data_IF_179676298737
#
_entry.id   IF_179676298737
#
_cell.length_a   1.000
_cell.length_b   1.000
_cell.length_c   1.000
_cell.angle_alpha   90.00
_cell.angle_beta   90.00
_cell.angle_gamma   90.00
#
_symmetry.space_group_name_H-M   'P 1'
#
loop_
_entity.id
_entity.type
_entity.pdbx_description
1 polymer ?
#
# COMPACT_ATOMS: atom_id res chain seq x y z
N UNK A 1 -12.41 -2.76 -21.22
CA UNK A 1 -13.87 -2.00 -21.96
C UNK A 1 -13.77 -1.33 -23.40
N UNK A 2 -12.64 -0.34 -23.46
CA UNK A 2 -12.22 0.20 -24.50
C UNK A 2 -11.86 -0.37 -25.40
N UNK A 3 -10.63 -1.47 -25.13
CA UNK A 3 -10.30 -2.37 -26.41
C UNK A 3 -11.38 -3.21 -27.14
N UNK A 4 -13.03 -3.58 -26.33
CA UNK A 4 -13.61 -4.64 -26.52
C UNK A 4 -14.48 -3.80 -27.68
N UNK A 5 -14.52 -2.75 -27.04
CA UNK A 5 -15.36 -1.33 -28.11
C UNK A 5 -14.95 -1.22 -29.79
N UNK A 6 -13.49 -1.10 -29.15
CA UNK A 6 -12.88 -0.72 -30.53
C UNK A 6 -12.37 -1.79 -31.61
N UNK A 7 -12.82 -3.33 -30.99
CA UNK A 7 -12.57 -4.88 -31.50
C UNK A 7 -14.16 -4.67 -32.43
N UNK A 8 -14.61 -4.35 -31.67
CA UNK A 8 -16.31 -4.48 -32.17
C UNK A 8 -16.62 -3.53 -33.18
N UNK A 9 -16.18 -2.31 -33.19
CA UNK A 9 -16.47 -1.04 -34.02
C UNK A 9 -15.25 -2.05 -35.24
N UNK A 10 -14.71 -2.12 -35.31
CA UNK A 10 -13.38 -2.78 -36.43
C UNK A 10 -14.27 -3.84 -36.85
N UNK A 11 -14.96 -4.75 -36.22
CA UNK A 11 -15.50 -6.17 -37.08
C UNK A 11 -16.66 -5.22 -37.54
N UNK A 12 -17.49 -4.46 -37.20
CA UNK A 12 -18.76 -3.87 -38.10
C UNK A 12 -17.95 -2.92 -39.00
N UNK A 13 -17.31 -2.16 -39.21
CA UNK A 13 -16.11 -2.06 -40.13
C UNK A 13 -16.20 -2.67 -41.55
N UNK A 14 -15.25 -3.94 -41.15
CA UNK A 14 -15.10 -4.91 -42.14
C UNK A 14 -16.08 -5.75 -42.71
N UNK A 15 -17.34 -5.50 -42.13
CA UNK A 15 -18.40 -6.72 -42.30
C UNK A 15 -18.61 -5.44 -43.54
N UNK A 16 -18.91 -3.47 -43.27
CA UNK A 16 -19.69 -2.95 -43.99
C UNK A 16 -18.45 -2.73 -45.55
N UNK A 17 -17.67 -2.81 -45.11
CA UNK A 17 -16.57 -2.90 -46.22
C UNK A 17 -16.54 -4.29 -47.29
N UNK A 18 -17.10 -5.14 -46.53
CA UNK A 18 -17.26 -6.81 -47.05
C UNK A 18 -18.77 -6.70 -47.95
N UNK A 19 -19.64 -6.10 -47.58
CA UNK A 19 -21.12 -5.64 -48.18
C UNK A 19 -20.89 -4.97 -49.70
N UNK A 20 -19.83 -3.84 -49.23
CA UNK A 20 -19.75 -3.12 -50.04
C UNK A 20 -18.89 -3.13 -51.23
N UNK A 21 -17.96 -4.17 -50.96
CA UNK A 21 -17.14 -5.10 -52.44
C UNK A 21 -17.79 -5.99 -52.85
N UNK A 22 -18.83 -6.25 -52.37
CA UNK A 22 -19.71 -7.30 -52.70
C UNK A 22 -21.10 -6.83 -53.84
N UNK A 23 -21.29 -5.43 -53.15
CA UNK A 23 -21.98 -4.65 -54.23
C UNK A 23 -21.54 -3.79 -55.37
N UNK A 24 -20.40 -3.65 -55.17
CA UNK A 24 -19.16 -3.62 -56.11
C UNK A 24 -18.71 -4.53 -57.33
N UNK A 25 -18.86 -5.50 -56.90
CA UNK A 25 -18.98 -7.07 -57.67
C UNK A 25 -20.33 -7.07 -58.67
N UNK A 26 -21.13 -6.61 -58.23
CA UNK A 26 -22.55 -6.63 -58.92
C UNK A 26 -22.72 -5.73 -60.02
N UNK A 27 -21.98 -4.74 -59.82
CA UNK A 27 -21.49 -3.59 -60.94
C UNK A 27 -20.36 -3.50 -61.76
N UNK A 28 -19.26 -4.29 -61.49
CA UNK A 28 -17.99 -4.59 -62.24
C UNK A 28 -18.53 -5.79 -63.27
N UNK A 29 -18.51 -4.79 -64.48
CA UNK A 29 -19.23 -5.79 -65.74
C UNK A 29 -20.66 -5.39 -66.12
N UNK A 30 -21.47 -4.69 -65.67
CA UNK A 30 -22.57 -3.95 -66.20
C UNK A 30 -22.17 -2.60 -66.68
N UNK A 31 -21.25 -1.63 -66.48
CA UNK A 31 -20.59 -0.94 -67.13
C UNK A 31 -19.98 -0.68 -68.69
N UNK A 32 -20.53 -0.67 -69.59
CA UNK A 32 -19.94 -0.20 -70.83
C UNK A 32 -18.22 0.21 -70.61
N UNK A 33 -17.02 0.42 -71.62
CA UNK A 33 -16.21 0.74 -71.63
C UNK A 33 -15.98 2.68 -71.79
N UNK A 34 -17.33 3.15 -71.91
CA UNK A 34 -17.70 4.15 -72.26
C UNK A 34 -17.69 5.24 -70.87
N UNK A 35 -16.60 6.13 -70.69
CA UNK A 35 -16.25 7.41 -69.53
C UNK A 35 -17.43 8.00 -69.09
N UNK A 36 -17.89 8.07 -67.80
CA UNK A 36 -19.26 9.08 -67.55
C UNK A 36 -19.26 10.04 -68.18
N UNK A 37 -18.12 10.93 -68.68
CA UNK A 37 -18.33 12.27 -69.10
C UNK A 37 -18.81 12.34 -70.87
N UNK A 38 -18.17 10.95 -71.40
CA UNK A 38 -18.30 10.63 -72.60
C UNK A 38 -20.25 10.59 -72.75
N UNK A 39 -20.92 9.61 -71.71
CA UNK A 39 -22.09 9.45 -71.24
C UNK A 39 -22.71 10.82 -71.90
N UNK A 40 -22.66 11.60 -70.64
CA UNK A 40 -23.06 13.10 -70.23
C UNK A 40 -23.42 13.54 -71.75
N UNK A 41 -22.08 14.09 -72.06
CA UNK A 41 -21.98 14.89 -73.46
C UNK A 41 -22.52 13.69 -74.85
N UNK A 42 -23.05 12.84 -74.81
CA UNK A 42 -23.74 11.75 -75.54
C UNK A 42 -25.44 12.68 -75.07
N UNK A 43 -25.57 12.43 -74.06
CA UNK A 43 -27.31 12.51 -73.46
C UNK A 43 -26.98 13.85 -73.98
N UNK A 44 -26.53 15.10 -73.26
CA UNK A 44 -26.25 17.00 -73.92
C UNK A 44 -26.32 16.72 -75.54
N UNK A 45 -25.69 15.89 -76.31
CA UNK A 45 -25.86 16.44 -77.86
C UNK A 45 -27.41 15.59 -78.61
N UNK A 46 -27.79 14.54 -77.38
CA UNK A 46 -28.99 14.22 -78.28
C UNK A 46 -30.18 14.84 -77.81
N UNK A 47 -30.07 15.47 -76.39
CA UNK A 47 -30.95 16.65 -76.39
C UNK A 47 -31.31 17.96 -77.51
N UNK A 48 -29.80 18.37 -77.12
CA UNK A 48 -29.69 20.03 -78.07
C UNK A 48 -30.35 19.46 -79.85
N UNK A 49 -30.23 17.97 -80.12
CA UNK A 49 -30.55 17.50 -81.71
C UNK A 49 -32.40 17.70 -81.33
N UNK A 50 -32.73 17.39 -80.57
CA UNK A 50 -34.16 17.18 -80.07
C UNK A 50 -34.79 19.18 -80.11
N UNK A 51 -34.03 19.49 -79.67
CA UNK A 51 -34.43 21.22 -79.03
C UNK A 51 -34.76 21.69 -80.74
N UNK A 52 -33.23 21.68 -80.96
CA UNK A 52 -32.72 22.48 -82.44
C UNK A 52 -33.26 21.82 -83.98
N UNK A 53 -33.44 20.49 -83.99
CA UNK A 53 -33.73 20.15 -85.59
C UNK A 53 -35.14 19.90 -85.57
N UNK A 54 -35.54 20.01 -86.78
CA UNK A 54 -37.21 19.59 -86.65
C UNK A 54 -37.33 17.93 -87.48
N UNK A 55 -37.65 17.09 -85.76
CA UNK A 55 -37.97 15.64 -85.87
C UNK A 55 -39.44 15.23 -86.72
N UNK A 56 -39.53 13.66 -87.20
CA UNK A 56 -41.09 13.46 -86.90
C UNK A 56 -41.35 12.84 -85.69
N UNK A 57 -42.14 12.25 -85.06
CA UNK A 57 -42.38 11.63 -84.06
C UNK A 57 -41.75 10.52 -83.71
N UNK A 58 -41.37 9.68 -84.67
CA UNK A 58 -40.92 8.75 -84.98
C UNK A 58 -39.51 8.85 -84.37
N UNK A 59 -38.38 9.76 -84.81
CA UNK A 59 -37.37 10.17 -84.67
C UNK A 59 -36.75 10.52 -83.35
N UNK A 60 -37.72 11.35 -82.81
CA UNK A 60 -37.87 11.97 -81.41
C UNK A 60 -38.06 11.05 -80.35
N UNK A 61 -38.56 9.84 -80.69
CA UNK A 61 -39.16 8.88 -79.63
C UNK A 61 -37.93 7.84 -79.75
N UNK A 62 -36.99 7.72 -80.74
CA UNK A 62 -35.71 6.66 -80.78
C UNK A 62 -34.47 7.23 -80.00
N UNK A 63 -34.58 8.93 -80.14
CA UNK A 63 -33.89 9.50 -79.69
C UNK A 63 -33.91 9.76 -77.66
N UNK A 64 -35.27 9.76 -77.15
CA UNK A 64 -35.34 9.49 -75.92
C UNK A 64 -35.15 8.37 -75.31
N UNK A 65 -35.62 7.31 -76.33
CA UNK A 65 -35.08 5.96 -75.88
C UNK A 65 -33.25 5.80 -75.74
N UNK A 66 -32.98 6.71 -76.19
CA UNK A 66 -31.17 6.29 -76.35
C UNK A 66 -30.94 6.84 -74.92
N UNK A 67 -31.64 8.75 -74.81
CA UNK A 67 -31.01 9.03 -74.06
C UNK A 67 -31.60 8.50 -72.34
N UNK A 68 -32.43 8.06 -72.19
CA UNK A 68 -33.06 6.67 -71.33
C UNK A 68 -32.12 5.98 -71.17
N UNK A 69 -31.67 5.47 -71.79
CA UNK A 69 -30.28 3.84 -71.88
C UNK A 69 -28.91 4.71 -71.64
N UNK A 70 -28.42 5.89 -71.86
CA UNK A 70 -27.35 6.28 -71.58
C UNK A 70 -27.58 7.00 -70.04
N UNK A 71 -28.58 7.83 -69.84
CA UNK A 71 -29.07 8.07 -68.13
C UNK A 71 -29.01 6.90 -67.21
N UNK A 72 -29.18 5.31 -67.63
CA UNK A 72 -29.20 4.59 -67.25
C UNK A 72 -28.36 4.22 -66.64
N UNK A 73 -27.45 4.22 -68.16
CA UNK A 73 -25.97 3.77 -67.47
C UNK A 73 -24.63 4.84 -66.63
N UNK A 74 -25.06 6.19 -66.54
CA UNK A 74 -25.00 7.23 -66.09
C UNK A 74 -24.99 6.71 -64.49
N UNK A 75 -26.25 6.51 -64.37
CA UNK A 75 -26.63 6.41 -63.09
C UNK A 75 -26.10 5.44 -62.41
N UNK A 76 -25.58 4.03 -62.77
CA UNK A 76 -24.87 3.36 -62.40
C UNK A 76 -23.06 3.47 -62.37
N UNK A 77 -22.82 4.20 -62.98
CA UNK A 77 -21.52 4.57 -62.90
C UNK A 77 -21.49 6.01 -61.68
N UNK A 78 -22.47 6.51 -61.57
CA UNK A 78 -22.26 7.53 -60.06
C UNK A 78 -22.80 6.55 -58.91
N UNK A 79 -23.47 6.04 -58.83
CA UNK A 79 -23.69 4.49 -57.77
C UNK A 79 -21.89 3.74 -57.37
N UNK A 80 -21.28 3.49 -58.96
CA UNK A 80 -19.74 2.68 -58.27
C UNK A 80 -19.35 3.69 -57.81
N UNK A 81 -19.06 4.99 -58.30
CA UNK A 81 -18.22 5.99 -57.64
C UNK A 81 -18.52 6.50 -56.06
N UNK A 82 -19.46 6.29 -56.11
CA UNK A 82 -20.35 6.64 -54.04
C UNK A 82 -19.29 5.26 -53.62
N UNK A 83 -20.06 4.05 -53.95
CA UNK A 83 -19.27 2.95 -53.39
C UNK A 83 -17.95 3.22 -52.92
N UNK A 84 -17.33 3.29 -54.70
CA UNK A 84 -15.64 3.73 -54.20
C UNK A 84 -15.55 4.37 -53.44
N UNK A 85 -15.75 5.37 -52.89
CA UNK A 85 -15.88 6.80 -51.53
C UNK A 85 -15.64 6.19 -50.99
N UNK A 86 -16.88 5.57 -50.48
CA UNK A 86 -17.51 5.04 -48.88
C UNK A 86 -16.67 3.88 -48.56
N UNK A 87 -15.97 3.06 -49.57
CA UNK A 87 -15.07 2.26 -49.03
C UNK A 87 -13.60 2.34 -49.09
N UNK A 88 -13.06 3.79 -49.55
CA UNK A 88 -12.03 4.37 -49.23
C UNK A 88 -11.97 4.76 -47.72
N UNK A 89 -13.20 5.67 -47.83
CA UNK A 89 -13.22 6.31 -46.23
C UNK A 89 -13.42 5.01 -44.98
N UNK A 90 -13.88 3.50 -45.20
CA UNK A 90 -13.82 2.78 -44.08
C UNK A 90 -13.04 2.38 -44.26
N UNK A 91 -12.03 1.97 -45.27
CA UNK A 91 -10.82 1.74 -45.33
C UNK A 91 -9.39 2.46 -44.29
N UNK A 92 -10.33 3.99 -44.43
CA UNK A 92 -9.11 4.71 -43.84
C UNK A 92 -9.34 4.72 -41.96
N UNK A 93 -10.81 4.44 -41.67
CA UNK A 93 -11.49 4.79 -40.37
C UNK A 93 -10.94 3.09 -39.90
N UNK A 94 -11.09 1.72 -40.47
CA UNK A 94 -10.40 1.10 -40.12
C UNK A 94 -8.71 1.10 -39.63
N UNK A 95 -7.84 1.44 -40.67
CA UNK A 95 -6.30 2.01 -40.26
C UNK A 95 -6.22 2.84 -39.17
N UNK A 96 -7.39 3.99 -38.86
CA UNK A 96 -7.22 4.81 -37.86
C UNK A 96 -7.84 3.94 -36.61
N UNK A 97 -8.16 2.98 -36.86
CA UNK A 97 -9.14 2.14 -35.26
C UNK A 97 -8.12 1.07 -35.02
N UNK A 98 -6.62 0.51 -36.28
CA UNK A 98 -6.05 -0.24 -35.71
C UNK A 98 -4.58 0.42 -35.11
N UNK A 99 -4.60 1.36 -35.64
CA UNK A 99 -3.43 2.39 -34.82
C UNK A 99 -3.85 2.97 -33.36
N UNK A 100 -5.44 2.97 -33.04
CA UNK A 100 -5.85 3.35 -31.73
C UNK A 100 -5.11 2.82 -30.84
N UNK A 101 -5.78 1.04 -31.02
CA UNK A 101 -5.48 -0.21 -31.13
C UNK A 101 -4.38 -0.49 -30.03
N UNK A 102 -2.89 -0.34 -31.06
CA UNK A 102 -2.06 -0.55 -31.28
C UNK A 102 -1.58 0.66 -30.07
N UNK A 103 -1.73 1.89 -30.18
CA UNK A 103 -1.48 2.64 -28.91
C UNK A 103 -1.94 2.44 -27.48
N UNK A 104 -3.13 1.93 -27.64
CA UNK A 104 -4.07 1.75 -26.59
C UNK A 104 -3.09 0.60 -25.77
N UNK A 105 -2.64 -0.52 -26.84
CA UNK A 105 -2.00 -1.71 -26.25
C UNK A 105 -0.40 -1.13 -25.98
N UNK A 106 0.09 -0.54 -26.16
CA UNK A 106 1.36 -0.25 -26.23
C UNK A 106 1.60 0.78 -24.75
N UNK A 107 0.40 1.32 -24.57
CA UNK A 107 0.29 1.97 -23.20
C UNK A 107 -0.40 1.39 -21.71
N UNK A 108 -0.99 0.26 -22.13
CA UNK A 108 -1.41 -1.13 -20.99
C UNK A 108 0.60 -1.60 -20.64
N UNK A 109 1.15 -2.05 -21.93
CA UNK A 109 2.30 -2.81 -21.73
C UNK A 109 3.11 -1.94 -20.68
N UNK A 110 3.17 -0.51 -21.52
CA UNK A 110 4.27 0.40 -20.02
C UNK A 110 3.86 0.52 -19.24
N UNK A 111 2.35 0.22 -18.37
CA UNK A 111 2.00 0.06 -16.97
C UNK A 111 1.88 -1.09 -16.72
N UNK A 112 1.92 -1.97 -17.17
CA UNK A 112 2.30 -3.14 -16.85
C UNK A 112 3.47 -3.33 -16.33
N UNK A 113 4.90 -3.08 -17.01
CA UNK A 113 5.83 -2.79 -16.87
C UNK A 113 6.83 -1.90 -15.49
N UNK A 114 6.09 -1.02 -15.65
CA UNK A 114 6.09 -0.28 -14.29
C UNK A 114 4.96 -0.92 -13.43
N UNK A 115 4.08 -1.36 -13.42
CA UNK A 115 3.78 -2.15 -12.44
C UNK A 115 4.57 -3.07 -12.07
N UNK A 116 5.44 -4.21 -12.42
CA UNK A 116 5.90 -5.01 -12.14
C UNK A 116 7.54 -4.32 -11.75
N UNK A 117 7.83 -3.34 -11.92
CA UNK A 117 8.84 -2.77 -11.29
C UNK A 117 9.05 -2.24 -9.83
N UNK A 118 7.99 -1.88 -9.72
CA UNK A 118 7.46 -0.81 -8.10
C UNK A 118 6.89 -2.08 -7.52
N UNK A 119 6.26 -3.52 -7.93
CA UNK A 119 5.81 -4.41 -7.01
C UNK A 119 7.52 -5.03 -6.72
N UNK A 120 8.89 -5.06 -7.24
CA UNK A 120 9.66 -5.69 -7.50
C UNK A 120 10.19 -4.97 -5.81
N UNK A 121 10.73 -3.54 -6.02
CA UNK A 121 11.20 -2.51 -5.10
C UNK A 121 10.24 -2.56 -4.04
N UNK A 122 8.84 -2.62 -4.12
CA UNK A 122 7.85 -2.97 -2.52
C UNK A 122 8.18 -4.27 -2.06
N UNK A 123 8.42 -5.32 -2.37
CA UNK A 123 8.87 -6.77 -2.18
C UNK A 123 10.05 -6.56 -1.62
N UNK A 124 11.66 -5.96 -2.10
CA UNK A 124 13.06 -5.54 -1.46
C UNK A 124 12.63 -4.87 -0.14
N UNK A 125 12.27 -3.65 -0.47
CA UNK A 125 11.56 -3.00 0.80
C UNK A 125 10.85 -3.37 1.77
N UNK A 126 9.88 -4.02 1.80
CA UNK A 126 9.31 -5.18 2.63
C UNK A 126 10.21 -6.03 3.37
N UNK A 127 10.82 -6.61 3.27
CA UNK A 127 11.68 -7.64 3.17
C UNK A 127 13.27 -6.80 4.33
N UNK A 128 13.50 -5.63 3.66
CA UNK A 128 14.60 -4.86 4.47
C UNK A 128 13.95 -4.78 5.88
N UNK A 129 12.25 -3.93 5.72
CA UNK A 129 11.19 -3.83 7.11
C UNK A 129 11.53 -5.00 8.06
N UNK A 130 11.62 -6.54 7.25
CA UNK A 130 11.47 -7.35 8.30
C UNK A 130 12.40 -7.84 8.68
N UNK A 131 13.96 -7.69 8.32
CA UNK A 131 14.48 -8.08 9.00
C UNK A 131 15.12 -6.44 10.18
N UNK A 132 15.27 -5.68 9.97
CA UNK A 132 15.25 -4.33 10.72
C UNK A 132 14.29 -4.79 12.41
N UNK A 133 13.08 -4.94 11.83
CA UNK A 133 11.71 -5.63 12.94
C UNK A 133 12.35 -6.50 13.74
N UNK A 134 12.77 -7.52 13.16
CA UNK A 134 13.42 -8.97 13.74
C UNK A 134 14.60 -8.46 14.56
N UNK A 135 15.50 -7.81 14.20
CA UNK A 135 16.35 -7.05 14.95
C UNK A 135 16.16 -6.22 15.91
N UNK A 136 15.04 -5.30 16.04
CA UNK A 136 14.56 -4.65 17.18
C UNK A 136 13.82 -5.45 17.88
N UNK A 137 13.17 -6.59 17.91
CA UNK A 137 12.67 -7.31 18.75
C UNK A 137 13.26 -8.11 19.27
N UNK A 138 14.37 -8.71 18.67
CA UNK A 138 16.04 -9.31 19.59
C UNK A 138 16.13 -8.47 20.29
N UNK A 139 16.55 -7.51 19.98
CA UNK A 139 17.36 -6.07 21.06
C UNK A 139 16.07 -5.60 22.34
N UNK A 140 14.89 -5.32 21.93
CA UNK A 140 13.95 -5.68 22.77
C UNK A 140 13.84 -6.58 23.61
N UNK A 141 13.96 -7.82 23.48
CA UNK A 141 13.85 -9.10 24.59
C UNK A 141 15.05 -9.16 25.10
N UNK A 142 16.19 -8.60 24.70
CA UNK A 142 17.35 -8.91 25.68
C UNK A 142 17.48 -7.83 26.81
N UNK A 143 17.22 -6.88 26.17
CA UNK A 143 16.91 -5.48 27.14
C UNK A 143 15.66 -5.79 28.08
N UNK A 144 14.65 -6.40 27.64
CA UNK A 144 13.73 -7.11 29.31
C UNK A 144 14.54 -8.20 29.91
N UNK A 145 15.04 -9.11 29.53
CA UNK A 145 15.97 -9.77 30.28
C UNK A 145 17.04 -9.06 30.81
N UNK A 146 17.08 -8.71 30.52
CA UNK A 146 18.81 -7.59 31.45
C UNK A 146 18.06 -6.80 32.66
N UNK A 147 16.97 -6.61 32.35
CA UNK A 147 16.00 -5.53 33.27
C UNK A 147 15.57 -6.30 34.00
N UNK A 148 15.06 -7.87 34.15
CA UNK A 148 14.61 -8.19 34.93
C UNK A 148 15.31 -9.22 35.92
N UNK A 149 16.84 -9.18 35.08
CA UNK A 149 18.23 -9.45 35.98
C UNK A 149 18.80 -8.45 37.27
N UNK A 150 18.37 -7.59 36.66
CA UNK A 150 18.66 -6.25 36.97
C UNK A 150 17.54 -5.99 38.21
N UNK A 151 16.36 -5.96 38.22
CA UNK A 151 15.60 -5.69 39.49
C UNK A 151 15.51 -6.80 40.26
N UNK A 152 15.96 -8.35 39.96
CA UNK A 152 16.05 -9.24 41.09
C UNK A 152 17.47 -8.73 42.06
N UNK A 153 18.92 -9.08 41.05
CA UNK A 153 19.86 -7.70 42.00
C UNK A 153 19.68 -6.90 42.97
N UNK A 154 18.61 -5.92 42.22
CA UNK A 154 18.20 -4.61 43.11
C UNK A 154 17.40 -5.50 44.59
N UNK A 155 16.47 -6.30 44.33
CA UNK A 155 16.00 -6.99 45.52
C UNK A 155 16.98 -7.55 46.48
N UNK A 156 17.75 -8.50 45.83
CA UNK A 156 18.78 -8.88 46.67
C UNK A 156 19.75 -7.79 47.67
N UNK A 157 19.86 -6.67 46.91
CA UNK A 157 21.02 -5.80 47.77
C UNK A 157 19.58 -5.51 48.48
N UNK A 158 18.70 -4.58 48.53
CA UNK A 158 17.04 -4.22 49.78
C UNK A 158 17.65 -5.39 50.55
N UNK A 159 17.26 -6.75 50.93
CA UNK A 159 17.74 -7.58 51.79
C UNK A 159 18.62 -7.92 52.12
N UNK A 160 19.94 -7.54 51.58
CA UNK A 160 21.22 -7.60 52.32
C UNK A 160 21.10 -6.72 53.34
N UNK A 161 20.47 -5.32 53.14
CA UNK A 161 21.17 -3.88 53.50
C UNK A 161 19.80 -4.32 55.01
N UNK A 162 18.77 -4.06 54.62
CA UNK A 162 18.03 -4.50 55.60
C UNK A 162 18.75 -5.90 56.28
N UNK A 163 18.92 -6.33 56.16
CA UNK A 163 19.99 -7.53 57.05
C UNK A 163 20.85 -7.14 58.06
N UNK A 164 21.57 -6.04 57.07
CA UNK A 164 23.02 -5.45 57.63
C UNK A 164 22.30 -4.31 59.20
N UNK A 165 20.82 -3.73 58.61
CA UNK A 165 20.23 -2.86 59.69
C UNK A 165 20.14 -3.55 60.59
N UNK A 166 19.27 -4.74 60.27
CA UNK A 166 19.01 -5.59 61.44
C UNK A 166 20.20 -5.83 62.64
N UNK A 167 21.23 -6.54 61.78
CA UNK A 167 22.72 -6.79 63.21
C UNK A 167 23.05 -6.10 63.70
N UNK A 168 22.92 -4.44 62.63
CA UNK A 168 23.68 -3.51 63.78
C UNK A 168 23.14 -3.00 64.56
N UNK A 169 21.16 -3.53 64.81
CA UNK A 169 20.45 -3.17 65.90
C UNK A 169 20.55 -3.92 67.00
N UNK A 170 20.62 -5.25 66.64
CA UNK A 170 21.04 -6.25 67.53
C UNK A 170 22.55 -6.22 68.65
N UNK A 171 23.28 -5.94 67.65
CA UNK A 171 24.55 -5.56 68.40
C UNK A 171 24.43 -4.32 69.27
N UNK A 172 23.69 -3.34 68.71
CA UNK A 172 23.65 -2.44 69.83
C UNK A 172 23.02 -2.55 70.80
N UNK A 173 21.84 -3.68 70.83
CA UNK A 173 21.29 -4.01 72.04
C UNK A 173 21.84 -5.10 73.05
N UNK A 174 22.69 -5.87 72.35
CA UNK A 174 23.70 -6.61 73.17
C UNK A 174 24.66 -5.69 74.02
N UNK A 175 25.35 -4.84 73.33
CA UNK A 175 26.29 -3.90 73.61
C UNK A 175 26.01 -2.86 75.11
N UNK A 176 24.48 -2.88 75.14
CA UNK A 176 23.64 -2.41 75.71
C UNK A 176 23.22 -2.84 77.00
N UNK A 177 22.75 -4.66 77.18
CA UNK A 177 22.26 -5.38 77.85
C UNK A 177 24.24 -5.40 78.40
N UNK A 178 24.70 -5.68 77.89
CA UNK A 178 26.24 -6.09 78.83
C UNK A 178 26.67 -5.11 79.43
N UNK A 179 26.57 -3.79 78.59
CA UNK A 179 27.01 -2.41 79.84
C UNK A 179 26.34 -2.71 80.94
N UNK A 180 24.64 -2.70 80.97
CA UNK A 180 23.97 -2.99 82.12
C UNK A 180 24.10 -4.08 83.27
N UNK A 181 24.29 -5.18 82.57
CA UNK A 181 24.81 -6.80 83.29
C UNK A 181 26.14 -6.41 83.85
N UNK A 182 26.61 -5.62 83.32
CA UNK A 182 28.39 -5.49 83.85
C UNK A 182 28.66 -4.12 84.85
N UNK A 183 27.56 -2.95 84.49
CA UNK A 183 27.35 -2.49 85.76
C UNK A 183 26.34 -2.67 86.79
N UNK A 184 25.59 -3.63 86.94
CA UNK A 184 25.19 -4.28 87.98
C UNK A 184 25.82 -5.16 88.73
N UNK A 185 27.02 -6.20 88.01
CA UNK A 185 28.09 -6.76 88.43
C UNK A 185 28.59 -6.11 89.63
N UNK A 186 29.06 -4.76 88.82
CA UNK A 186 29.94 -3.77 89.68
C UNK A 186 29.24 -3.41 90.90
N UNK A 187 28.06 -3.02 90.92
CA UNK A 187 27.31 -2.54 92.03
C UNK A 187 27.31 -3.30 93.22
N UNK A 188 26.87 -4.92 92.71
CA UNK A 188 26.93 -5.77 93.43
C UNK A 188 28.36 -6.32 94.16
N UNK A 189 28.88 -5.72 93.48
CA UNK A 189 30.47 -6.13 93.82
C UNK A 189 30.93 -5.03 95.04
N UNK A 190 30.48 -4.27 94.55
CA UNK A 190 30.77 -2.31 95.65
C UNK A 190 30.15 -2.93 96.78
N UNK A 191 28.52 -3.32 96.70
CA UNK A 191 27.83 -3.51 97.65
C UNK A 191 28.34 -5.04 98.88
N UNK A 192 28.96 -5.77 98.16
CA UNK A 192 29.61 -7.43 98.94
C UNK A 192 30.54 -6.80 99.36
N UNK A 193 31.23 -5.53 99.03
CA UNK A 193 32.70 -5.15 99.78
C UNK A 193 32.24 -4.15 100.55
N UNK A 194 31.51 -3.52 100.62
CA UNK A 194 30.61 -2.76 101.47
C UNK A 194 30.04 -3.30 103.34
N UNK A 195 29.30 -4.23 102.75
CA UNK A 195 29.15 -5.42 103.58
C UNK A 195 30.02 -5.73 104.49
N UNK A 196 31.19 -6.72 103.42
CA UNK A 196 32.79 -6.59 104.44
C UNK A 196 33.18 -5.54 105.48
N UNK A 197 33.63 -4.76 104.91
CA UNK A 197 33.63 -3.82 105.72
C UNK A 197 33.10 -3.22 107.01
N UNK A 198 31.84 -3.08 106.39
CA UNK A 198 30.92 -3.03 108.20
C UNK A 198 31.25 -3.94 109.13
N UNK A 199 31.16 -5.20 108.22
CA UNK A 199 31.41 -6.69 109.45
C UNK A 199 32.48 -6.42 109.76
N UNK A 200 33.43 -6.25 109.77
CA UNK A 200 35.08 -5.86 109.83
C UNK A 200 34.62 -4.45 111.03
N UNK A 201 33.91 -3.55 111.02
CA UNK A 201 34.07 -2.47 111.85
C UNK A 201 34.96 -0.79 111.00
N UNK A 202 35.43 -1.10 109.68
CA UNK A 202 36.04 -0.29 108.80
C UNK A 202 35.07 0.95 108.37
N UNK A 203 35.60 2.45 108.39
CA UNK A 203 35.24 3.36 108.02
C UNK A 203 34.19 2.83 106.72
N UNK A 204 32.91 2.90 106.14
CA UNK A 204 32.67 3.21 104.81
C UNK A 204 33.01 4.65 104.12
N UNK A 205 32.98 4.60 102.74
CA UNK A 205 32.72 5.64 101.79
C UNK A 205 30.87 6.13 101.96
N UNK A 206 30.62 7.27 101.59
CA UNK A 206 29.45 7.57 101.51
C UNK A 206 28.33 7.14 101.00
N UNK A 207 28.96 6.84 99.26
CA UNK A 207 28.53 6.09 98.49
C UNK A 207 28.06 4.34 98.67
N UNK A 208 29.30 3.85 99.50
CA UNK A 208 29.04 2.82 99.84
C UNK A 208 27.51 2.14 101.11
N UNK A 209 27.58 3.63 101.85
CA UNK A 209 26.87 3.86 103.04
C UNK A 209 25.43 3.49 102.29
N UNK A 210 25.21 4.35 101.04
CA UNK A 210 23.91 4.46 100.65
C UNK A 210 23.81 3.04 100.55
N UNK A 211 24.10 2.75 99.79
CA UNK A 211 23.76 1.11 98.96
C UNK A 211 23.31 0.23 100.35
N UNK A 212 24.29 0.01 101.39
CA UNK A 212 23.76 -0.67 102.13
C UNK A 212 22.56 -0.01 102.94
N UNK A 213 22.43 0.96 102.84
CA UNK A 213 20.90 1.22 103.69
C UNK A 213 19.56 1.21 102.61
N UNK A 214 19.71 1.83 101.46
CA UNK A 214 18.47 1.24 100.60
C UNK A 214 18.15 0.00 100.43
N UNK A 215 19.11 -1.30 100.55
CA UNK A 215 18.59 -2.84 100.96
C UNK A 215 17.96 -2.94 101.98
N UNK A 216 18.80 -2.50 103.53
CA UNK A 216 17.69 -2.58 104.57
C UNK A 216 16.25 -2.19 104.71
N UNK A 217 16.07 -0.99 104.06
CA UNK A 217 14.66 -0.26 103.52
C UNK A 217 13.75 -1.16 103.16
N UNK A 218 14.95 -1.51 101.58
CA UNK A 218 13.89 -2.81 100.75
C UNK A 218 13.42 -4.34 101.02
N UNK A 219 14.09 -4.62 102.80
CA UNK A 219 13.90 -6.18 102.89
C UNK A 219 12.91 -5.98 104.30
N UNK A 220 12.30 -4.98 104.88
CA UNK A 220 11.28 -4.80 106.14
C UNK A 220 10.02 -4.53 105.42
#
# INVERSE_FOLDING_TARGET
MQESKIRNELAEKIEEIRFIREELGKWTGKTAANFPEKLRRGIENLEWKIQTTPLNLQEEKKLIEKIKKLENQLEVHVKIEQLKQKNLELIAEIKALKTRMKLCRDKILEKVEQSKFYHEKFVEKSNEAKEVKKEADLSHQSFLSAKTEFNGIKMEIAKILNEIKRLKEEIIMEYEKNKRKNEELLLKNLEAQALKKLERGEKLTWEEFRLVIERKSAQG
#
